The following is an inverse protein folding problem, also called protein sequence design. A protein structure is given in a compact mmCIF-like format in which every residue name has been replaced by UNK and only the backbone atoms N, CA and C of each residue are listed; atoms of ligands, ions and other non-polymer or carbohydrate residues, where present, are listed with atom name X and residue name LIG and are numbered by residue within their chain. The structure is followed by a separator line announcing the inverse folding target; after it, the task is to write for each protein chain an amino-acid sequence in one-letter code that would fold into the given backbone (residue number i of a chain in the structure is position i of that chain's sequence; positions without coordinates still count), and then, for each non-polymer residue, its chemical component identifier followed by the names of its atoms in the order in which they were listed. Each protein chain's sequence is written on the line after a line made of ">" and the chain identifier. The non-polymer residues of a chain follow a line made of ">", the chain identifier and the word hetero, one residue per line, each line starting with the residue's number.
data_IF_365526022893
#
_entry.id   IF_365526022893
#
_cell.length_a   1.000
_cell.length_b   1.000
_cell.length_c   1.000
_cell.angle_alpha   90.00
_cell.angle_beta   90.00
_cell.angle_gamma   90.00
#
_symmetry.space_group_name_H-M   'P 1'
#
loop_
_entity.id
_entity.type
_entity.pdbx_description
1 polymer ?
#
# COMPACT_ATOMS: atom_id res chain seq x y z
N UNK A 1 16.30 29.95 5.61
CA UNK A 1 15.50 31.51 5.71
C UNK A 1 16.17 32.15 4.18
N UNK A 2 14.63 32.73 4.06
CA UNK A 2 14.55 33.21 2.29
C UNK A 2 15.44 34.26 1.92
N UNK A 3 16.22 34.30 0.98
CA UNK A 3 17.59 34.97 0.57
C UNK A 3 16.75 36.50 0.48
N UNK A 4 17.71 37.41 1.33
CA UNK A 4 16.97 38.75 1.50
C UNK A 4 16.46 39.41 2.33
N UNK A 5 16.06 38.64 3.12
CA UNK A 5 14.89 38.65 4.09
C UNK A 5 15.61 39.63 4.88
N UNK A 6 14.92 40.36 6.22
CA UNK A 6 15.38 40.52 7.39
C UNK A 6 15.67 39.89 7.96
N UNK A 7 15.31 38.48 8.32
CA UNK A 7 16.21 37.35 9.30
C UNK A 7 17.78 37.14 8.31
N UNK A 8 17.61 36.74 6.97
CA UNK A 8 19.11 36.55 6.29
C UNK A 8 19.77 37.81 6.21
N UNK A 9 19.49 39.14 6.80
CA UNK A 9 20.49 39.98 6.61
C UNK A 9 20.89 40.62 8.31
N UNK A 10 20.38 39.76 9.22
CA UNK A 10 20.78 40.63 10.24
C UNK A 10 19.84 39.36 11.56
N UNK A 11 20.22 37.96 10.61
CA UNK A 11 19.92 36.77 12.18
C UNK A 11 20.04 37.16 13.49
N UNK A 12 20.86 37.87 14.03
CA UNK A 12 21.46 38.42 15.52
C UNK A 12 20.31 38.64 16.04
N UNK A 13 19.91 39.84 15.77
CA UNK A 13 18.21 40.48 15.70
C UNK A 13 17.39 39.51 16.18
N UNK A 14 16.77 38.39 15.48
CA UNK A 14 16.02 37.40 15.75
C UNK A 14 16.77 36.16 17.15
N UNK A 15 18.20 36.57 17.37
CA UNK A 15 18.32 35.65 18.43
C UNK A 15 19.28 34.19 17.68
N UNK A 16 19.28 34.34 16.42
CA UNK A 16 19.65 33.08 15.33
C UNK A 16 21.20 33.89 14.55
N UNK A 17 22.01 32.71 14.17
CA UNK A 17 23.02 32.51 13.17
C UNK A 17 22.38 31.70 11.92
N UNK A 18 23.13 31.94 10.99
CA UNK A 18 23.02 31.31 9.44
C UNK A 18 24.38 30.46 9.17
N UNK A 19 24.16 28.87 9.05
CA UNK A 19 25.37 28.16 8.42
C UNK A 19 25.74 28.90 6.85
N UNK A 20 26.57 29.38 7.11
CA UNK A 20 27.06 29.93 5.18
C UNK A 20 27.65 29.56 4.38
N UNK A 21 28.16 28.64 5.11
CA UNK A 21 29.00 27.56 4.66
C UNK A 21 27.74 26.09 3.56
N UNK A 22 26.60 25.95 4.80
CA UNK A 22 25.95 25.42 3.97
C UNK A 22 24.47 25.82 3.28
N UNK A 23 24.69 26.81 2.98
CA UNK A 23 23.87 27.82 2.16
C UNK A 23 23.54 27.19 0.32
N UNK A 24 24.63 27.11 -0.05
CA UNK A 24 24.73 26.55 -1.32
C UNK A 24 23.95 24.87 -0.98
N UNK A 25 23.46 24.10 -0.01
CA UNK A 25 22.63 23.13 -0.21
C UNK A 25 21.91 23.21 0.45
N UNK A 26 21.26 24.04 0.39
CA UNK A 26 19.68 24.64 0.85
C UNK A 26 18.66 23.67 -0.33
N UNK A 27 18.17 22.74 1.16
CA UNK A 27 17.25 22.80 0.28
C UNK A 27 15.86 22.90 1.25
N UNK A 28 14.74 23.50 1.00
CA UNK A 28 13.78 24.15 2.12
C UNK A 28 13.27 23.55 2.92
N UNK A 29 13.60 22.34 3.30
CA UNK A 29 13.44 21.53 4.57
C UNK A 29 14.60 21.34 5.54
N UNK A 30 16.04 21.95 5.16
CA UNK A 30 17.17 22.11 6.27
C UNK A 30 17.56 23.03 6.72
N UNK A 31 16.99 23.25 8.15
CA UNK A 31 17.34 24.04 8.88
C UNK A 31 18.85 24.80 8.53
N UNK A 32 19.27 25.82 8.04
CA UNK A 32 20.52 26.38 7.71
C UNK A 32 20.72 27.48 9.10
N UNK A 33 19.81 27.53 10.03
CA UNK A 33 20.05 28.56 11.37
C UNK A 33 20.64 27.94 12.56
N UNK A 34 21.06 28.42 13.82
CA UNK A 34 20.83 28.09 15.01
C UNK A 34 20.74 29.20 15.86
N UNK A 35 20.15 29.10 16.95
CA UNK A 35 20.20 29.58 18.57
C UNK A 35 21.54 29.58 19.03
N UNK A 36 21.18 29.88 20.10
CA UNK A 36 22.24 30.35 21.29
C UNK A 36 21.69 28.76 22.16
N UNK A 37 20.17 28.01 21.53
CA UNK A 37 20.21 27.12 22.17
C UNK A 37 19.87 25.57 21.84
N UNK A 38 19.74 25.45 20.33
CA UNK A 38 19.62 24.76 19.54
C UNK A 38 20.40 25.44 18.36
N UNK A 39 21.57 23.76 17.98
CA UNK A 39 22.62 23.96 16.64
C UNK A 39 21.50 23.06 15.68
N UNK A 40 22.31 23.23 14.64
CA UNK A 40 21.97 22.48 13.55
C UNK A 40 21.70 21.21 13.77
N UNK A 41 22.55 20.10 14.65
CA UNK A 41 22.12 18.95 14.67
C UNK A 41 20.86 18.60 15.53
N UNK A 42 20.74 19.47 16.63
CA UNK A 42 19.85 19.40 17.86
C UNK A 42 18.35 19.94 16.66
N UNK A 43 18.25 20.45 15.24
CA UNK A 43 17.13 21.20 14.91
C UNK A 43 16.80 19.86 14.27
N UNK A 44 17.66 19.29 13.33
CA UNK A 44 17.63 18.23 11.83
C UNK A 44 17.11 16.72 12.91
N UNK A 45 17.57 16.64 14.00
CA UNK A 45 16.94 15.81 15.16
C UNK A 45 15.55 15.54 15.60
N UNK A 46 15.59 17.12 16.03
CA UNK A 46 13.75 17.41 16.34
C UNK A 46 13.20 16.81 14.86
N UNK A 47 12.94 17.80 13.64
CA UNK A 47 12.74 17.25 12.70
C UNK A 47 12.11 15.82 11.98
N UNK A 48 13.92 15.29 12.36
CA UNK A 48 13.79 13.75 12.28
C UNK A 48 12.59 13.15 12.99
N UNK A 49 12.91 13.32 13.98
CA UNK A 49 12.26 12.57 15.21
C UNK A 49 10.26 13.39 14.70
N UNK A 50 9.93 14.52 14.71
CA UNK A 50 8.67 14.91 14.16
C UNK A 50 8.39 14.27 12.82
N UNK A 51 8.87 14.41 12.20
CA UNK A 51 8.72 13.37 10.99
C UNK A 51 8.76 12.02 10.86
N UNK A 52 9.20 11.49 12.08
CA UNK A 52 8.95 10.09 12.24
C UNK A 52 7.57 9.55 13.49
N UNK A 53 7.54 10.88 14.45
CA UNK A 53 5.86 10.59 14.51
C UNK A 53 4.48 10.96 14.19
N UNK A 54 4.89 12.05 12.54
CA UNK A 54 3.84 11.89 11.89
C UNK A 54 3.73 10.58 10.97
N UNK A 55 4.83 10.40 10.26
CA UNK A 55 4.83 9.16 9.45
C UNK A 55 3.89 7.78 10.38
N UNK A 56 4.50 7.62 11.64
CA UNK A 56 3.85 6.54 12.38
C UNK A 56 2.45 7.19 12.60
N UNK A 57 1.80 8.40 12.64
CA UNK A 57 0.26 8.74 12.85
C UNK A 57 -0.25 8.56 11.69
N UNK A 58 0.25 9.08 10.23
CA UNK A 58 -0.50 8.63 9.24
C UNK A 58 -0.15 6.89 8.95
N UNK A 59 0.26 6.08 9.15
CA UNK A 59 -0.01 4.85 9.39
C UNK A 59 -0.76 4.12 9.80
N UNK A 60 -1.14 4.75 11.16
CA UNK A 60 -1.76 4.40 11.90
C UNK A 60 -3.77 4.95 11.47
N UNK A 61 -3.73 5.90 10.87
CA UNK A 61 -4.97 6.14 10.16
C UNK A 61 -5.01 5.68 9.22
N UNK A 62 -4.22 5.59 8.21
CA UNK A 62 -4.27 4.35 7.15
C UNK A 62 -5.22 2.92 7.72
N UNK A 63 -4.54 2.33 8.34
CA UNK A 63 -4.64 1.12 9.41
C UNK A 63 -6.51 1.35 9.70
N UNK A 64 -6.17 2.31 10.49
CA UNK A 64 -7.85 2.40 10.89
C UNK A 64 -8.86 2.76 10.21
N UNK A 65 -8.29 2.49 8.72
CA UNK A 65 -9.42 2.95 8.05
C UNK A 65 -10.24 4.29 7.37
N UNK A 66 -9.31 5.05 8.14
CA UNK A 66 -9.98 6.70 8.42
C UNK A 66 -9.75 7.31 7.18
N UNK A 67 -9.15 6.70 6.30
CA UNK A 67 -8.68 7.03 5.05
C UNK A 67 -9.47 6.95 3.45
N UNK A 68 -10.63 8.05 3.29
CA UNK A 68 -11.78 7.39 2.07
C UNK A 68 -11.12 6.47 1.37
N UNK A 69 -11.84 5.69 0.45
CA UNK A 69 -10.91 5.09 -0.79
C UNK A 69 -11.14 5.81 -1.77
N UNK A 70 -11.89 6.63 -2.29
CA UNK A 70 -12.00 7.80 -3.26
C UNK A 70 -10.60 8.35 -3.01
N UNK A 71 -10.26 8.97 -2.25
CA UNK A 71 -9.25 9.96 -1.73
C UNK A 71 -8.26 9.31 -2.15
N UNK A 72 -7.92 7.95 -1.79
CA UNK A 72 -6.80 7.33 -1.76
C UNK A 72 -6.46 6.93 -3.33
N UNK A 73 -7.52 6.34 -4.28
CA UNK A 73 -7.89 6.45 -5.97
C UNK A 73 -7.21 7.61 -6.06
N UNK A 74 -7.71 8.46 -5.97
CA UNK A 74 -7.19 10.04 -6.51
C UNK A 74 -6.24 10.41 -6.93
N UNK A 75 -5.38 10.17 -5.57
CA UNK A 75 -4.24 9.90 -5.25
C UNK A 75 -3.43 9.15 -6.26
N UNK A 76 -3.51 7.85 -6.27
CA UNK A 76 -2.67 6.99 -7.61
C UNK A 76 -3.05 7.24 -8.64
N UNK A 77 -4.46 7.76 -9.32
CA UNK A 77 -4.51 8.41 -10.76
C UNK A 77 -4.13 9.83 -10.83
N UNK A 78 -4.14 10.76 -9.94
CA UNK A 78 -2.94 11.60 -10.30
C UNK A 78 -1.83 11.43 -10.07
N UNK A 79 -1.17 10.68 -9.46
CA UNK A 79 0.35 9.84 -9.73
C UNK A 79 0.60 9.59 -10.86
N UNK A 80 -0.42 8.22 -11.90
CA UNK A 80 -0.08 8.21 -12.54
C UNK A 80 -0.31 9.30 -13.84
N UNK A 81 -1.36 10.30 -13.91
CA UNK A 81 -1.86 10.96 -15.02
C UNK A 81 -0.41 11.92 -15.37
N UNK A 82 -0.55 12.70 -13.81
CA UNK A 82 0.59 13.88 -14.02
C UNK A 82 1.90 13.66 -13.31
N UNK A 83 2.11 12.50 -12.52
CA UNK A 83 3.43 12.22 -11.80
C UNK A 83 3.27 13.29 -10.51
N UNK A 84 1.97 13.62 -10.19
CA UNK A 84 1.71 14.27 -8.71
C UNK A 84 1.55 13.36 -7.52
N UNK A 85 2.29 12.92 -6.79
CA UNK A 85 2.12 11.92 -5.30
C UNK A 85 2.22 12.65 -4.38
N UNK A 86 0.90 12.33 -3.41
CA UNK A 86 0.82 13.01 -1.88
C UNK A 86 1.99 12.24 -1.48
N UNK A 87 2.11 12.77 -0.16
CA UNK A 87 3.03 12.56 0.88
C UNK A 87 2.15 11.35 2.22
N UNK A 88 1.21 10.42 1.05
CA UNK A 88 0.79 9.71 1.21
C UNK A 88 1.14 8.45 0.90
N UNK A 89 1.26 8.90 -0.43
CA UNK A 89 1.64 7.58 -1.27
C UNK A 89 3.36 7.38 -0.94
N UNK A 90 3.95 8.26 -0.77
CA UNK A 90 5.49 8.46 -0.32
C UNK A 90 5.88 7.40 1.05
N UNK A 91 5.10 8.14 1.98
CA UNK A 91 5.07 8.00 3.51
C UNK A 91 4.45 6.35 4.15
N UNK A 92 3.06 6.11 3.22
CA UNK A 92 2.27 5.01 3.90
C UNK A 92 2.44 4.22 2.65
N UNK A 93 1.91 4.56 2.09
CA UNK A 93 1.32 3.30 0.69
C UNK A 93 2.34 2.72 -0.25
N UNK A 94 3.43 3.17 -0.18
CA UNK A 94 4.24 3.01 -0.86
C UNK A 94 4.98 1.90 0.22
N UNK A 95 5.05 2.22 1.02
CA UNK A 95 5.66 1.40 2.04
C UNK A 95 5.17 -0.04 2.53
N UNK A 96 4.16 -0.12 1.82
CA UNK A 96 3.00 -1.52 2.28
C UNK A 96 3.28 -2.24 0.66
N UNK A 97 3.99 -3.27 0.35
CA UNK A 97 4.12 -3.34 -1.16
C UNK A 97 2.74 -3.86 -2.17
N UNK A 98 2.13 -4.91 -1.22
CA UNK A 98 0.75 -5.50 -1.31
C UNK A 98 -0.67 -4.45 -1.77
N UNK A 99 -0.85 -3.20 -0.71
CA UNK A 99 -1.28 -1.85 -0.67
C UNK A 99 -1.03 -1.67 -2.25
N UNK A 100 0.21 -1.11 -2.31
CA UNK A 100 0.56 -0.14 -3.40
C UNK A 100 0.43 -1.44 -4.92
N UNK A 101 0.35 -1.91 -4.55
CA UNK A 101 0.16 -2.56 -6.11
C UNK A 101 -1.80 -2.81 -6.31
N UNK A 102 -1.90 -3.04 -5.06
CA UNK A 102 -3.69 -2.90 -5.25
C UNK A 102 -3.98 -1.54 -5.62
N UNK A 103 -3.74 -0.60 -4.85
CA UNK A 103 -3.99 0.32 -5.63
C UNK A 103 -4.06 1.26 -6.38
N UNK A 104 -2.74 0.51 -6.92
CA UNK A 104 -2.52 1.23 -8.72
C UNK A 104 -3.13 -0.05 -9.34
N UNK A 105 -3.80 -1.20 -9.27
CA UNK A 105 -4.46 -2.00 -9.69
C UNK A 105 -5.90 -1.61 -9.88
N UNK A 106 -6.71 -1.11 -8.70
CA UNK A 106 -7.73 -0.55 -8.42
C UNK A 106 -7.96 1.55 -9.58
N UNK A 107 -6.57 2.00 -9.28
CA UNK A 107 -6.58 3.26 -9.88
C UNK A 107 -6.49 3.17 -11.38
N UNK A 108 -6.42 1.74 -12.02
CA UNK A 108 -6.50 1.46 -13.43
C UNK A 108 -7.87 1.89 -14.34
N UNK A 109 -8.70 1.56 -13.23
CA UNK A 109 -10.31 1.48 -13.91
C UNK A 109 -10.20 0.41 -14.56
N UNK A 110 -9.47 -1.06 -14.72
CA UNK A 110 -9.24 -2.49 -15.25
C UNK A 110 -10.30 -3.41 -14.65
N UNK A 111 -9.92 -2.67 -13.24
CA UNK A 111 -9.50 -3.92 -11.82
C UNK A 111 -10.58 -3.38 -11.52
N UNK A 112 -12.30 -4.27 -10.39
CA UNK A 112 -12.91 -3.88 -9.77
C UNK A 112 -13.26 -4.70 -8.66
N UNK A 113 -13.58 -4.73 -7.39
CA UNK A 113 -14.23 -5.12 -6.16
C UNK A 113 -15.28 -6.18 -6.76
N UNK A 114 -15.48 -7.52 -6.05
CA UNK A 114 -16.62 -8.11 -6.19
C UNK A 114 -17.97 -7.32 -6.22
N UNK A 115 -17.99 -6.59 -5.88
CA UNK A 115 -19.85 -6.33 -5.14
C UNK A 115 -19.86 -5.00 -6.36
N UNK A 116 -18.73 -4.62 -7.76
CA UNK A 116 -18.91 -4.41 -8.44
C UNK A 116 -19.07 -4.96 -9.95
N UNK A 117 -19.62 -6.60 -9.48
CA UNK A 117 -19.10 -7.19 -10.90
C UNK A 117 -20.35 -7.37 -11.44
N UNK A 118 -21.79 -7.72 -10.45
CA UNK A 118 -22.88 -7.54 -10.97
C UNK A 118 -23.16 -9.27 -11.63
N UNK A 119 -23.92 -9.08 -12.62
CA UNK A 119 -23.73 -10.26 -13.57
C UNK A 119 -22.73 -11.08 -14.05
N UNK A 120 -21.91 -10.31 -13.79
CA UNK A 120 -20.58 -10.61 -14.67
C UNK A 120 -19.66 -11.51 -13.64
N UNK A 121 -19.85 -11.81 -11.96
CA UNK A 121 -19.40 -12.25 -11.26
C UNK A 121 -18.66 -13.22 -11.93
N UNK A 122 -19.66 -14.67 -12.54
CA UNK A 122 -18.40 -16.08 -12.52
C UNK A 122 -17.54 -15.78 -13.48
N UNK A 123 -17.64 -15.01 -14.43
CA UNK A 123 -17.19 -14.86 -15.76
C UNK A 123 -15.53 -13.50 -15.64
N UNK A 124 -15.88 -13.07 -14.05
CA UNK A 124 -14.47 -11.54 -13.85
C UNK A 124 -13.36 -12.51 -14.16
N UNK A 125 -12.53 -12.31 -13.92
CA UNK A 125 -10.47 -12.91 -14.33
C UNK A 125 -10.29 -12.52 -13.34
N UNK A 126 -10.24 -13.43 -12.56
CA UNK A 126 -9.20 -12.98 -10.86
C UNK A 126 -8.00 -12.89 -10.89
N UNK A 127 -7.44 -12.31 -10.38
CA UNK A 127 -6.00 -11.50 -10.98
C UNK A 127 -5.34 -11.25 -9.39
N UNK A 128 -4.52 -11.75 -8.96
CA UNK A 128 -3.81 -11.53 -7.87
C UNK A 128 -2.49 -10.06 -7.96
N UNK A 129 -2.53 -9.08 -6.90
CA UNK A 129 -2.00 -7.88 -6.95
C UNK A 129 -0.60 -8.08 -6.44
N UNK A 130 0.32 -9.58 -6.36
CA UNK A 130 0.92 -9.27 -5.89
C UNK A 130 1.50 -10.87 -6.80
N UNK A 131 3.14 -11.04 -6.77
CA UNK A 131 3.90 -12.20 -7.48
C UNK A 131 3.87 -13.18 -6.19
N UNK A 132 3.23 -14.19 -6.27
CA UNK A 132 2.98 -15.31 -4.86
C UNK A 132 4.21 -15.96 -4.06
N UNK A 133 5.02 -15.96 -4.93
CA UNK A 133 6.80 -16.68 -4.62
C UNK A 133 7.75 -15.21 -4.24
N UNK A 134 7.42 -14.09 -4.06
CA UNK A 134 7.62 -13.14 -3.17
C UNK A 134 7.43 -13.25 -2.14
N UNK A 135 5.93 -13.26 -1.46
CA UNK A 135 5.61 -12.78 -0.16
C UNK A 135 5.46 -13.98 0.42
N UNK A 136 5.58 -15.40 -0.09
CA UNK A 136 5.11 -16.96 -0.08
C UNK A 136 5.71 -17.14 1.03
N UNK A 137 6.15 -17.76 2.87
CA UNK A 137 6.98 -18.24 3.74
C UNK A 137 6.95 -19.86 3.48
N UNK A 138 7.39 -20.60 2.86
CA UNK A 138 7.30 -22.20 3.01
C UNK A 138 8.06 -22.84 3.82
N UNK A 139 8.71 -22.05 5.01
CA UNK A 139 9.57 -22.78 5.78
C UNK A 139 8.70 -23.59 7.08
N UNK A 140 7.42 -22.99 7.38
CA UNK A 140 7.13 -23.70 8.22
C UNK A 140 5.91 -25.07 7.86
N UNK A 141 5.04 -25.25 9.15
CA UNK A 141 4.13 -26.34 8.51
C UNK A 141 2.67 -26.20 7.33
N UNK A 142 2.69 -24.93 7.54
CA UNK A 142 1.59 -24.67 6.44
C UNK A 142 2.39 -22.82 5.62
N UNK A 143 2.22 -22.52 4.57
CA UNK A 143 2.33 -21.90 3.48
C UNK A 143 1.91 -20.39 4.54
N UNK A 144 2.70 -19.69 4.26
CA UNK A 144 2.09 -18.63 4.85
C UNK A 144 2.39 -17.10 4.29
N UNK A 145 1.80 -15.83 4.61
CA UNK A 145 2.34 -14.06 3.40
C UNK A 145 2.12 -13.46 4.67
N UNK A 146 2.97 -12.89 4.94
CA UNK A 146 3.43 -11.93 6.08
C UNK A 146 3.17 -12.96 7.42
N UNK A 147 1.98 -12.43 8.44
CA UNK A 147 1.86 -13.17 9.44
C UNK A 147 0.63 -14.37 9.72
N UNK A 148 0.20 -14.28 7.85
CA UNK A 148 -1.14 -14.79 8.00
C UNK A 148 -0.86 -16.53 7.40
N UNK A 149 -1.42 -17.39 8.01
CA UNK A 149 -1.08 -18.77 7.85
C UNK A 149 -2.11 -18.95 6.20
N UNK A 150 -2.14 -19.51 5.89
CA UNK A 150 -2.74 -20.20 4.24
C UNK A 150 -3.53 -21.82 4.54
N UNK A 151 -4.52 -21.86 5.06
CA UNK A 151 -4.87 -23.02 4.51
C UNK A 151 -5.09 -23.87 3.09
N UNK A 152 -5.18 -25.29 3.09
CA UNK A 152 -5.11 -25.67 1.65
C UNK A 152 -5.99 -25.31 0.81
N UNK A 153 -7.14 -24.71 0.92
CA UNK A 153 -8.14 -23.89 0.01
C UNK A 153 -7.63 -22.41 -0.28
N UNK A 154 -7.18 -21.88 0.83
CA UNK A 154 -6.42 -20.54 0.49
C UNK A 154 -5.24 -20.40 -0.46
N UNK A 155 -4.42 -21.59 -0.14
CA UNK A 155 -3.05 -21.47 -0.80
C UNK A 155 -3.29 -22.01 -2.53
N UNK A 156 -4.48 -23.08 -2.80
CA UNK A 156 -4.29 -23.75 -3.58
C UNK A 156 -5.35 -22.59 -4.56
N UNK A 157 -6.39 -21.82 -3.84
CA UNK A 157 -7.43 -20.57 -5.08
C UNK A 157 -6.54 -19.65 -5.57
N UNK A 158 -5.60 -19.19 -3.85
CA UNK A 158 -4.78 -17.99 -4.53
C UNK A 158 -3.70 -18.19 -5.38
N UNK A 159 -3.24 -19.43 -5.70
CA UNK A 159 -1.90 -20.16 -7.08
C UNK A 159 -3.24 -19.92 -8.23
N UNK A 160 -4.26 -19.98 -8.24
CA UNK A 160 -5.40 -20.08 -9.31
C UNK A 160 -5.06 -18.76 -9.74
N UNK A 161 -5.39 -17.54 -8.94
CA UNK A 161 -5.40 -16.16 -9.20
C UNK A 161 -4.75 -15.29 -9.92
N UNK A 162 -4.18 -16.18 -11.15
CA UNK A 162 -3.01 -15.87 -11.87
C UNK A 162 -3.74 -14.40 -12.17
N UNK A 163 -4.85 -13.91 -13.21
CA UNK A 163 -4.90 -12.89 -14.06
C UNK A 163 -5.42 -13.97 -15.31
N UNK A 164 -5.50 -15.27 -15.41
CA UNK A 164 -6.20 -15.95 -16.46
C UNK A 164 -7.46 -16.55 -16.65
N UNK A 165 -7.55 -17.19 -15.09
CA UNK A 165 -8.72 -17.55 -15.22
C UNK A 165 -10.32 -17.09 -14.63
N UNK A 166 -11.37 -17.35 -15.04
CA UNK A 166 -12.50 -16.71 -14.28
C UNK A 166 -12.54 -17.54 -13.11
N UNK A 167 -13.69 -16.61 -12.46
CA UNK A 167 -13.34 -17.20 -11.24
C UNK A 167 -14.73 -18.29 -11.06
N UNK A 168 -15.41 -18.77 -11.99
CA UNK A 168 -15.87 -20.31 -12.60
C UNK A 168 -14.81 -20.97 -12.84
N UNK A 169 -13.92 -20.92 -13.58
CA UNK A 169 -12.68 -21.84 -13.58
C UNK A 169 -11.88 -21.94 -12.97
N UNK A 170 -11.77 -21.36 -11.81
CA UNK A 170 -10.98 -21.27 -10.90
C UNK A 170 -11.46 -21.98 -9.54
N UNK A 171 -12.98 -21.69 -9.77
CA UNK A 171 -13.68 -22.78 -8.36
C UNK A 171 -13.87 -24.24 -9.21
N UNK A 172 -14.00 -24.38 -10.35
CA UNK A 172 -14.08 -25.87 -11.16
C UNK A 172 -12.57 -26.11 -10.75
N UNK A 173 -11.41 -25.61 -11.29
CA UNK A 173 -9.86 -26.26 -11.05
C UNK A 173 -9.38 -26.58 -9.86
N UNK A 174 -10.21 -25.35 -8.58
CA UNK A 174 -10.22 -25.60 -7.40
C UNK A 174 -10.72 -27.20 -6.67
N UNK A 175 -12.02 -26.93 -6.90
CA UNK A 175 -12.55 -28.49 -6.43
C UNK A 175 -12.00 -29.89 -7.11
N UNK A 176 -11.70 -30.10 -8.03
CA UNK A 176 -10.72 -30.69 -8.94
C UNK A 176 -10.02 -31.58 -7.82
N UNK A 177 -8.79 -30.03 -7.79
CA UNK A 177 -7.56 -30.63 -7.10
C UNK A 177 -7.72 -31.00 -5.24
N UNK A 178 -8.65 -29.97 -4.66
CA UNK A 178 -8.50 -30.12 -3.21
C UNK A 178 -9.96 -31.02 -3.28
N UNK A 179 -11.21 -31.92 -3.74
CA UNK A 179 -11.94 -32.85 -3.27
C UNK A 179 -12.15 -32.92 -4.86
N UNK A 180 -11.17 -33.97 -5.27
CA UNK A 180 -11.67 -34.58 -6.58
C UNK A 180 -12.87 -35.87 -6.82
N UNK A 181 -13.22 -36.29 -5.43
CA UNK A 181 -13.68 -37.75 -5.03
C UNK A 181 -15.26 -36.81 -4.93
N UNK A 182 -15.65 -35.45 -4.79
CA UNK A 182 -16.58 -34.88 -4.86
C UNK A 182 -17.38 -34.95 -3.44
N UNK A 183 -16.80 -35.42 -2.47
CA UNK A 183 -17.51 -35.77 -0.91
C UNK A 183 -17.29 -34.30 0.02
N UNK A 184 -16.92 -33.21 -0.57
CA UNK A 184 -16.82 -31.87 0.54
C UNK A 184 -18.51 -31.14 -0.31
N UNK A 185 -19.49 -31.18 -0.15
CA UNK A 185 -20.88 -30.63 -0.56
C UNK A 185 -20.80 -29.20 -0.09
N UNK A 186 -19.64 -28.80 0.91
CA UNK A 186 -19.48 -27.18 0.75
C UNK A 186 -18.65 -26.44 0.44
N UNK A 187 -17.58 -27.58 -0.39
CA UNK A 187 -16.89 -26.69 -1.12
C UNK A 187 -16.72 -25.40 -1.86
N UNK A 188 -17.71 -25.21 -2.35
CA UNK A 188 -17.78 -23.76 -3.52
C UNK A 188 -18.51 -23.05 -2.01
N UNK A 189 -19.00 -23.02 -1.07
CA UNK A 189 -19.27 -21.77 -0.09
C UNK A 189 -17.85 -21.69 0.79
N UNK A 190 -17.12 -22.46 1.02
CA UNK A 190 -15.70 -22.60 1.36
C UNK A 190 -14.47 -21.67 0.45
N UNK A 191 -14.64 -22.09 -0.74
CA UNK A 191 -14.19 -21.39 -1.42
C UNK A 191 -14.17 -20.22 -1.97
N UNK A 192 -15.79 -19.89 -1.83
CA UNK A 192 -15.87 -18.46 -2.31
C UNK A 192 -15.58 -17.46 -0.75
N UNK A 193 -15.64 -18.00 0.21
CA UNK A 193 -15.10 -17.27 1.44
C UNK A 193 -13.61 -17.23 1.81
N UNK A 194 -12.83 -17.85 1.02
CA UNK A 194 -11.46 -18.17 0.98
C UNK A 194 -11.20 -16.55 -0.05
N UNK A 195 -12.13 -16.45 -1.18
CA UNK A 195 -12.24 -15.97 -2.03
C UNK A 195 -12.16 -14.50 -1.41
N UNK A 196 -13.12 -14.51 -0.70
CA UNK A 196 -13.77 -12.97 -0.07
C UNK A 196 -12.13 -12.74 0.94
N UNK A 197 -11.85 -13.69 1.79
CA UNK A 197 -10.95 -13.27 2.67
C UNK A 197 -9.59 -12.58 1.86
N UNK A 198 -9.43 -13.18 0.69
CA UNK A 198 -8.02 -12.57 -0.28
C UNK A 198 -8.48 -11.46 -0.97
N UNK A 199 -10.14 -11.09 -0.90
CA UNK A 199 -10.11 -9.55 -1.11
C UNK A 199 -9.88 -8.86 -0.27
N UNK A 200 -10.87 -9.08 0.96
CA UNK A 200 -10.43 -8.08 2.04
C UNK A 200 -8.95 -7.92 2.74
N UNK A 201 -8.01 -8.90 2.20
CA UNK A 201 -6.37 -8.80 2.71
C UNK A 201 -6.33 -8.18 1.29
N UNK A 202 -6.77 -7.50 0.23
CA UNK A 202 -6.02 -6.49 -0.66
C UNK A 202 -5.43 -7.85 -1.92
N UNK A 203 -5.82 -8.80 -2.16
CA UNK A 203 -4.47 -10.01 -2.51
C UNK A 203 -5.19 -10.05 -3.62
N UNK A 204 -6.45 -9.93 -4.09
CA UNK A 204 -6.58 -10.05 -5.15
C UNK A 204 -8.02 -9.22 -5.27
N UNK A 205 -7.87 -8.91 -7.30
CA UNK A 205 -8.75 -8.02 -7.25
C UNK A 205 -8.90 -8.83 -8.74
N UNK A 206 -10.50 -8.13 -9.90
CA UNK A 206 -11.63 -8.79 -10.60
C UNK A 206 -11.38 -7.68 -12.00
N UNK A 207 -11.50 -8.63 -12.86
CA UNK A 207 -11.22 -7.85 -14.19
C UNK A 207 -12.68 -8.07 -15.01
N UNK A 208 -13.87 -7.23 -15.43
CA UNK A 208 -14.56 -7.36 -16.01
C UNK A 208 -14.01 -8.38 -17.31
N UNK A 209 -14.83 -9.23 -17.63
CA UNK A 209 -14.35 -10.11 -19.25
C UNK A 209 -14.76 -9.36 -20.23
#
# INVERSE_FOLDING_TARGET
>A
PYPKTPITLNPEKFGMSIYEELIDCCNEDIPLSRTKELDFTDLINIRLQANKRLQNEMRKIYFDGKIPEAVILDSYRLGRQYGVFTRWNDYVYKNIPIDDAYWKMRASDEYVIHDQLGKNDEAAIIHRTFELWLYTDVSGEKPQIFEQELDQIDYTLLKLCNGKLSKKEILQQGKMKLDPQGKNADFYRQAQQALNKMEGNKWILYRKP
#
